data_IF_244967073205
#
_entry.id   IF_244967073205
#
_cell.length_a   1.000
_cell.length_b   1.000
_cell.length_c   1.000
_cell.angle_alpha   90.00
_cell.angle_beta   90.00
_cell.angle_gamma   90.00
#
_symmetry.space_group_name_H-M   'P 1'
#
loop_
_entity.id
_entity.type
_entity.pdbx_description
1 polymer ?
#
# COMPACT_ATOMS: atom_id res chain seq x y z
N UNK A 1 8.16 -74.13 -18.56
CA UNK A 1 7.32 -73.28 -17.93
C UNK A 1 7.51 -71.65 -18.16
N UNK A 2 6.92 -71.04 -19.56
CA UNK A 2 6.79 -69.86 -19.86
C UNK A 2 6.14 -69.00 -18.88
N UNK A 3 6.66 -67.64 -18.81
CA UNK A 3 5.96 -66.55 -19.46
C UNK A 3 6.93 -64.73 -19.00
N UNK A 4 7.15 -64.43 -19.94
CA UNK A 4 7.85 -63.18 -20.21
C UNK A 4 6.84 -61.93 -19.46
N UNK A 5 7.62 -61.07 -18.95
CA UNK A 5 7.19 -59.59 -18.87
C UNK A 5 7.98 -58.36 -18.56
N UNK A 6 7.88 -57.69 -19.90
CA UNK A 6 8.46 -56.37 -20.00
C UNK A 6 7.55 -55.35 -19.24
N UNK A 7 8.10 -54.36 -18.18
CA UNK A 7 7.67 -53.00 -17.74
C UNK A 7 8.87 -51.87 -17.82
N UNK A 8 9.11 -51.28 -18.93
CA UNK A 8 9.06 -49.96 -19.02
C UNK A 8 9.16 -48.74 -18.32
N UNK A 9 10.75 -48.73 -18.93
CA UNK A 9 10.95 -46.89 -18.05
C UNK A 9 10.25 -45.69 -18.40
N UNK A 10 9.31 -45.21 -17.27
CA UNK A 10 8.58 -44.19 -17.49
C UNK A 10 10.02 -43.23 -17.26
N UNK A 11 10.05 -42.62 -18.84
CA UNK A 11 11.14 -41.28 -18.99
C UNK A 11 9.94 -40.26 -18.58
N UNK A 12 9.88 -39.59 -17.68
CA UNK A 12 9.17 -38.53 -17.45
C UNK A 12 9.09 -37.37 -18.17
N UNK A 13 8.83 -37.32 -19.13
CA UNK A 13 8.71 -35.49 -20.07
C UNK A 13 8.41 -34.28 -18.65
N UNK A 14 9.59 -34.07 -18.32
CA UNK A 14 10.00 -32.19 -17.83
C UNK A 14 9.22 -31.56 -19.18
N UNK A 15 8.09 -31.51 -19.06
CA UNK A 15 7.67 -30.23 -19.85
C UNK A 15 8.31 -28.81 -19.16
N UNK A 16 9.03 -28.40 -20.12
CA UNK A 16 10.04 -27.07 -19.63
C UNK A 16 9.05 -26.02 -20.02
N UNK A 17 8.48 -25.13 -18.54
CA UNK A 17 8.04 -24.34 -18.51
C UNK A 17 8.46 -23.19 -19.49
N UNK A 18 8.04 -22.49 -20.51
CA UNK A 18 8.61 -21.18 -21.39
C UNK A 18 9.34 -20.41 -20.16
N UNK A 19 10.53 -20.61 -20.00
CA UNK A 19 11.24 -19.44 -19.27
C UNK A 19 11.56 -18.26 -20.20
N UNK A 20 10.41 -18.00 -20.56
CA UNK A 20 10.52 -16.45 -20.88
C UNK A 20 10.23 -15.82 -20.12
N UNK A 21 10.70 -15.04 -18.62
CA UNK A 21 10.18 -13.71 -18.46
C UNK A 21 9.89 -12.55 -19.53
N UNK A 22 8.23 -11.95 -18.86
CA UNK A 22 7.83 -11.27 -19.86
C UNK A 22 9.13 -9.81 -20.06
N UNK A 23 8.98 -9.46 -20.70
CA UNK A 23 9.72 -8.24 -21.09
C UNK A 23 9.43 -7.01 -20.63
N UNK A 24 10.13 -6.53 -19.57
CA UNK A 24 10.50 -5.88 -18.43
C UNK A 24 10.03 -4.52 -19.50
N UNK A 25 9.32 -3.36 -19.31
CA UNK A 25 9.32 -2.14 -19.48
C UNK A 25 10.25 -1.47 -18.49
N UNK A 26 11.71 -0.72 -19.63
CA UNK A 26 12.26 0.27 -18.70
C UNK A 26 11.09 1.55 -18.61
N UNK A 27 11.30 1.76 -17.10
CA UNK A 27 10.83 2.88 -16.70
C UNK A 27 11.86 4.55 -17.06
N UNK A 28 11.41 5.33 -17.45
CA UNK A 28 12.19 6.40 -17.84
C UNK A 28 12.45 7.31 -16.91
N UNK A 29 13.23 7.98 -16.56
CA UNK A 29 14.27 8.77 -15.65
C UNK A 29 13.01 9.75 -15.24
N UNK A 30 11.92 9.80 -15.23
CA UNK A 30 11.07 10.89 -14.84
C UNK A 30 10.46 10.47 -13.85
N UNK A 31 9.78 9.20 -14.63
CA UNK A 31 8.70 8.32 -13.93
C UNK A 31 9.75 7.77 -12.39
N UNK A 32 11.05 7.27 -12.98
CA UNK A 32 11.78 6.81 -11.77
C UNK A 32 11.72 7.85 -10.24
N UNK A 33 11.91 9.24 -11.00
CA UNK A 33 12.41 9.83 -9.75
C UNK A 33 11.08 10.36 -9.27
N UNK A 34 9.60 10.21 -9.77
CA UNK A 34 8.39 10.46 -9.13
C UNK A 34 8.31 9.42 -7.84
N UNK A 35 8.75 7.98 -8.40
CA UNK A 35 8.53 7.11 -7.57
C UNK A 35 9.08 7.07 -6.36
N UNK A 36 10.33 7.43 -6.25
CA UNK A 36 11.39 7.91 -5.39
C UNK A 36 11.10 8.63 -4.26
N UNK A 37 10.72 9.75 -5.00
CA UNK A 37 9.69 10.88 -4.56
C UNK A 37 8.74 10.40 -3.27
N UNK A 38 7.08 9.95 -4.05
CA UNK A 38 6.18 8.97 -3.25
C UNK A 38 6.35 8.07 -2.25
N UNK A 39 7.41 7.27 -3.00
CA UNK A 39 7.95 6.12 -1.61
C UNK A 39 8.92 6.75 -0.35
N UNK A 40 9.12 8.00 -0.63
CA UNK A 40 9.88 8.86 0.87
C UNK A 40 8.71 9.44 1.61
N UNK A 41 7.57 9.91 0.99
CA UNK A 41 6.46 10.58 2.17
C UNK A 41 6.26 9.24 3.65
N UNK A 42 5.83 8.29 3.28
CA UNK A 42 5.93 7.61 4.29
C UNK A 42 6.94 7.33 5.29
N UNK A 43 8.32 7.68 4.97
CA UNK A 43 9.58 7.64 5.59
C UNK A 43 9.37 8.66 6.79
N UNK A 44 8.28 9.86 6.86
CA UNK A 44 8.66 10.65 7.14
C UNK A 44 7.20 11.53 8.20
N UNK A 45 6.85 10.30 9.17
CA UNK A 45 6.02 10.21 10.13
C UNK A 45 6.38 10.48 11.29
N UNK A 46 5.98 11.97 11.87
CA UNK A 46 5.91 12.49 13.06
C UNK A 46 6.54 13.29 13.62
N UNK A 47 7.55 13.52 13.32
CA UNK A 47 8.50 14.86 13.90
C UNK A 47 8.05 16.33 13.38
N UNK A 48 7.50 16.83 12.35
CA UNK A 48 7.28 18.07 11.85
C UNK A 48 8.34 18.73 11.05
N UNK A 49 9.55 18.08 10.87
CA UNK A 49 10.87 18.42 10.54
C UNK A 49 11.43 17.46 9.78
N UNK A 50 10.38 17.98 7.98
CA UNK A 50 11.32 16.74 7.24
C UNK A 50 11.16 17.54 5.95
N UNK A 51 11.89 18.71 5.64
CA UNK A 51 12.05 19.06 4.41
C UNK A 51 13.39 18.37 4.39
N UNK A 52 13.32 17.16 4.03
CA UNK A 52 13.95 16.23 3.04
C UNK A 52 14.13 16.95 1.79
N UNK A 53 15.41 17.53 1.02
CA UNK A 53 15.32 18.40 -0.41
C UNK A 53 14.83 17.45 -1.53
N UNK A 54 14.57 16.15 -1.39
CA UNK A 54 14.35 15.00 -2.61
C UNK A 54 12.59 15.14 -2.51
N UNK A 55 11.74 15.33 -0.82
CA UNK A 55 9.93 15.49 -1.08
C UNK A 55 9.81 16.66 -0.43
N UNK A 56 9.35 17.47 -1.03
CA UNK A 56 8.30 18.84 -1.36
C UNK A 56 7.13 18.77 -0.16
N UNK A 57 6.66 19.99 -0.04
CA UNK A 57 5.82 20.46 0.72
C UNK A 57 6.04 20.35 1.92
N UNK A 58 4.91 20.52 2.83
CA UNK A 58 4.96 20.35 4.17
C UNK A 58 3.57 20.01 4.76
N UNK A 59 3.97 19.50 6.48
CA UNK A 59 2.86 18.79 6.67
C UNK A 59 1.37 19.53 6.88
N UNK A 60 0.27 19.08 6.74
CA UNK A 60 -0.79 19.86 6.90
C UNK A 60 -1.55 19.38 7.85
N UNK A 61 -1.78 17.72 8.23
CA UNK A 61 -2.24 17.65 9.46
C UNK A 61 -1.72 15.86 9.85
N UNK A 62 -1.37 15.19 10.72
CA UNK A 62 -0.63 14.27 11.11
C UNK A 62 -2.30 13.72 11.95
N UNK A 63 -2.50 12.08 12.37
CA UNK A 63 -3.59 11.37 12.55
C UNK A 63 -2.56 10.28 12.81
N UNK A 64 -3.01 9.97 14.52
CA UNK A 64 -2.73 8.74 15.05
C UNK A 64 -3.69 8.23 15.59
N UNK A 65 -3.90 6.79 15.42
CA UNK A 65 -4.69 6.18 16.33
C UNK A 65 -3.86 5.20 17.32
N UNK A 66 -3.49 5.29 18.34
CA UNK A 66 -2.40 4.37 19.55
C UNK A 66 -3.08 2.92 19.78
N UNK A 67 -4.59 2.81 19.09
CA UNK A 67 -5.19 1.32 19.58
C UNK A 67 -4.58 0.51 18.69
N UNK A 68 -4.68 0.78 17.13
CA UNK A 68 -4.43 0.53 16.25
C UNK A 68 -2.62 0.65 15.74
N UNK A 69 -1.99 1.22 16.33
CA UNK A 69 -1.09 1.37 15.99
C UNK A 69 -1.03 2.34 14.82
N UNK A 70 -1.79 3.15 14.08
CA UNK A 70 -1.86 3.88 13.11
C UNK A 70 -1.55 4.91 12.70
N UNK A 71 -0.79 5.53 11.74
CA UNK A 71 -0.21 6.71 11.69
C UNK A 71 -0.80 7.25 10.18
N UNK A 72 -1.05 8.37 10.24
CA UNK A 72 -1.05 8.84 8.92
C UNK A 72 -0.59 10.13 8.48
N UNK A 73 0.14 10.81 7.50
CA UNK A 73 0.80 12.34 7.47
C UNK A 73 0.10 12.73 6.19
N UNK A 74 -0.73 13.92 6.24
CA UNK A 74 -0.85 14.46 4.83
C UNK A 74 -0.26 15.29 4.74
N UNK A 75 0.29 15.33 3.79
CA UNK A 75 1.37 16.56 2.76
C UNK A 75 0.64 17.84 2.18
N UNK A 76 0.76 18.73 2.00
CA UNK A 76 -0.05 19.89 1.03
C UNK A 76 2.00 20.28 0.20
N UNK A 77 1.53 19.75 -1.35
CA UNK A 77 2.55 19.92 -1.63
C UNK A 77 1.94 21.45 -3.11
N UNK A 78 2.26 22.63 -2.63
CA UNK A 78 2.07 23.74 -3.38
C UNK A 78 2.35 23.58 -5.29
N UNK A 79 3.47 23.32 -4.98
CA UNK A 79 4.05 23.05 -6.72
C UNK A 79 3.64 22.23 -7.31
N UNK A 80 2.68 21.07 -6.63
CA UNK A 80 1.97 20.13 -7.50
C UNK A 80 0.53 20.02 -7.24
N UNK A 81 -0.18 21.13 -6.93
CA UNK A 81 -1.42 21.35 -6.54
C UNK A 81 -1.90 20.06 -5.80
N UNK A 82 -1.44 19.34 -5.09
CA UNK A 82 -2.00 18.09 -4.58
C UNK A 82 -1.70 18.15 -3.22
N UNK A 83 -2.63 16.83 -2.49
CA UNK A 83 -2.47 16.78 -0.91
C UNK A 83 -1.67 15.23 -1.18
N UNK A 84 -0.84 14.93 -0.18
CA UNK A 84 -0.34 13.55 -0.35
C UNK A 84 -0.58 13.18 0.87
N UNK A 85 -1.38 11.96 1.05
CA UNK A 85 -1.55 11.44 2.01
C UNK A 85 -0.69 9.68 2.15
N UNK A 86 0.36 9.82 3.34
CA UNK A 86 1.15 8.99 3.54
C UNK A 86 1.41 7.80 4.77
N UNK A 87 1.10 6.57 4.21
CA UNK A 87 0.88 5.82 5.84
C UNK A 87 2.26 5.00 5.80
N UNK A 88 3.02 4.94 7.31
CA UNK A 88 3.92 4.62 7.51
C UNK A 88 4.10 3.26 7.28
N UNK A 89 5.08 2.04 7.39
CA UNK A 89 4.93 0.48 7.76
C UNK A 89 4.64 0.80 9.31
N UNK A 90 4.68 -0.54 9.64
CA UNK A 90 5.09 -0.71 11.42
C UNK A 90 7.16 -0.88 11.32
N UNK A 91 6.96 -0.54 12.77
CA UNK A 91 8.38 -0.42 13.14
C UNK A 91 9.07 -1.69 13.29
N UNK A 92 7.98 -2.58 13.07
CA UNK A 92 8.62 -4.27 13.16
C UNK A 92 8.13 -5.61 12.33
N UNK A 93 8.63 -4.99 10.96
CA UNK A 93 8.47 -5.97 9.79
C UNK A 93 9.01 -7.49 10.11
N UNK A 94 9.71 -8.02 11.21
CA UNK A 94 9.31 -9.34 11.27
C UNK A 94 7.98 -9.83 12.02
N UNK A 95 7.07 -9.09 12.90
CA UNK A 95 6.05 -9.09 13.61
C UNK A 95 5.02 -9.46 12.17
N UNK A 96 4.92 -8.51 11.37
CA UNK A 96 4.09 -8.37 9.69
C UNK A 96 3.98 -9.98 9.50
N UNK A 97 4.78 -11.22 9.68
CA UNK A 97 4.88 -12.33 8.69
C UNK A 97 4.63 -12.82 9.59
N UNK A 98 4.68 -13.02 10.94
CA UNK A 98 3.42 -13.98 11.81
C UNK A 98 2.61 -13.53 12.60
N UNK A 99 1.74 -12.14 12.12
CA UNK A 99 0.69 -11.35 12.37
C UNK A 99 -0.28 -11.41 11.01
N UNK A 100 0.31 -11.68 10.03
CA UNK A 100 -0.36 -11.95 8.92
C UNK A 100 -1.78 -12.95 8.83
N UNK A 101 -1.63 -14.11 9.90
CA UNK A 101 -2.81 -14.88 10.46
C UNK A 101 -4.23 -14.72 10.59
N UNK A 102 -4.16 -13.35 10.41
CA UNK A 102 -5.40 -12.53 10.57
C UNK A 102 -6.75 -13.43 9.53
N UNK A 103 -7.95 -13.19 9.91
CA UNK A 103 -8.70 -13.37 8.94
C UNK A 103 -9.45 -12.41 7.44
N UNK A 104 -9.62 -13.39 6.48
CA UNK A 104 -10.61 -12.56 5.23
C UNK A 104 -11.54 -12.00 6.19
N UNK A 105 -11.68 -10.55 5.92
CA UNK A 105 -13.27 -10.30 5.85
C UNK A 105 -13.93 -9.41 5.05
N UNK A 106 -15.21 -9.53 4.73
CA UNK A 106 -15.96 -8.71 2.99
C UNK A 106 -15.89 -7.58 3.96
N UNK A 107 -15.11 -6.90 2.85
CA UNK A 107 -14.82 -5.10 2.40
C UNK A 107 -15.68 -4.70 2.32
N UNK A 108 -16.26 -4.01 4.05
CA UNK A 108 -17.16 -2.52 4.71
C UNK A 108 -16.43 -1.78 5.01
N UNK A 109 -15.52 -0.56 4.09
CA UNK A 109 -15.45 0.72 4.80
C UNK A 109 -16.74 1.71 4.89
N UNK A 110 -15.98 2.99 5.40
CA UNK A 110 -16.65 4.58 5.31
C UNK A 110 -16.63 4.57 4.03
N UNK A 111 -18.27 4.93 3.93
CA UNK A 111 -18.89 5.13 2.26
C UNK A 111 -18.63 4.39 0.87
N UNK A 112 -17.46 3.09 1.45
CA UNK A 112 -17.21 1.88 0.73
C UNK A 112 -17.69 0.67 0.65
N UNK A 113 -18.01 -0.24 -0.24
CA UNK A 113 -18.42 -1.39 -0.23
C UNK A 113 -18.36 -1.78 -1.69
N UNK A 114 -17.31 -3.35 -1.91
CA UNK A 114 -17.23 -4.20 -2.96
C UNK A 114 -18.67 -5.06 -3.32
N UNK A 115 -18.96 -4.93 -4.63
CA UNK A 115 -20.25 -5.87 -4.96
C UNK A 115 -20.01 -7.30 -5.05
N UNK A 116 -18.46 -7.36 -5.26
CA UNK A 116 -18.53 -8.78 -5.61
C UNK A 116 -18.19 -9.37 -4.46
N UNK A 117 -18.43 -9.41 -3.27
CA UNK A 117 -17.92 -9.78 -1.78
C UNK A 117 -16.15 -9.83 -1.98
N UNK A 118 -16.00 -8.43 -2.26
CA UNK A 118 -14.19 -8.91 -2.22
C UNK A 118 -13.90 -8.96 -0.44
N UNK A 119 -13.22 -9.72 -0.09
CA UNK A 119 -12.25 -9.95 1.02
C UNK A 119 -11.08 -9.48 1.00
N UNK A 120 -10.80 -8.67 2.49
CA UNK A 120 -9.38 -8.30 2.44
C UNK A 120 -8.87 -8.70 4.10
N UNK A 121 -7.84 -8.58 4.50
CA UNK A 121 -7.32 -8.56 5.71
C UNK A 121 -7.83 -7.61 6.30
N UNK A 122 -8.42 -8.83 7.81
CA UNK A 122 -9.04 -7.71 8.93
C UNK A 122 -8.17 -7.18 9.31
N UNK A 123 -6.97 -7.14 9.88
CA UNK A 123 -6.06 -6.21 10.11
C UNK A 123 -5.82 -4.89 9.40
N UNK A 124 -6.10 -5.22 8.46
CA UNK A 124 -5.63 -3.79 7.31
C UNK A 124 -7.30 -2.79 7.42
N UNK A 125 -8.57 -3.55 7.23
CA UNK A 125 -9.52 -3.11 7.25
C UNK A 125 -9.57 -1.94 8.33
N UNK A 126 -9.33 -3.11 9.74
CA UNK A 126 -9.49 -2.38 11.12
C UNK A 126 -8.71 -0.78 11.26
N UNK A 127 -6.98 -1.06 10.44
CA UNK A 127 -6.83 -0.19 10.69
C UNK A 127 -7.03 0.96 9.52
N UNK A 128 -7.58 0.74 8.42
CA UNK A 128 -8.23 2.22 7.56
C UNK A 128 -9.36 2.48 8.58
N UNK A 129 -10.00 1.71 9.40
CA UNK A 129 -11.21 2.42 9.75
C UNK A 129 -10.96 3.04 10.90
N UNK A 130 -9.88 2.80 11.83
CA UNK A 130 -9.70 3.89 12.79
C UNK A 130 -8.91 4.90 12.70
N UNK A 131 -8.93 5.65 11.24
CA UNK A 131 -8.16 6.67 11.17
C UNK A 131 -8.97 6.96 9.69
N UNK A 132 -9.80 6.44 9.37
CA UNK A 132 -10.46 7.03 7.57
C UNK A 132 -11.50 8.15 7.97
N UNK A 133 -12.27 8.33 9.41
CA UNK A 133 -13.26 9.56 9.57
C UNK A 133 -12.71 10.88 9.76
N UNK A 134 -11.39 10.53 10.49
CA UNK A 134 -10.50 11.88 10.94
C UNK A 134 -9.63 12.30 9.14
N UNK A 135 -9.50 11.07 8.78
CA UNK A 135 -8.81 11.64 7.22
C UNK A 135 -9.80 12.25 6.38
N UNK A 136 -10.81 11.68 6.47
CA UNK A 136 -11.84 12.12 5.34
C UNK A 136 -12.28 13.33 5.70
N UNK A 137 -12.09 13.81 7.18
CA UNK A 137 -12.79 14.69 7.27
C UNK A 137 -11.91 16.06 7.05
N UNK A 138 -10.44 15.40 7.42
CA UNK A 138 -9.23 16.36 7.23
C UNK A 138 -9.41 16.73 5.51
N UNK A 139 -9.30 15.66 4.95
CA UNK A 139 -9.37 16.08 3.17
C UNK A 139 -10.07 17.04 2.59
N UNK A 140 -11.75 16.59 3.37
CA UNK A 140 -12.27 17.60 3.17
C UNK A 140 -12.52 19.29 3.34
N UNK A 141 -12.31 19.45 4.26
CA UNK A 141 -11.86 20.89 4.70
C UNK A 141 -10.16 21.35 3.99
N UNK A 142 -9.55 20.41 3.46
CA UNK A 142 -8.19 20.99 2.52
C UNK A 142 -8.36 21.33 1.69
N UNK A 143 -9.56 20.66 0.80
CA UNK A 143 -10.13 20.47 -0.21
C UNK A 143 -11.33 21.15 -0.80
N UNK A 144 -12.10 21.98 -0.05
CA UNK A 144 -12.85 22.93 0.08
C UNK A 144 -11.99 24.26 0.25
N UNK A 145 -10.77 24.29 1.04
CA UNK A 145 -9.78 25.14 0.81
C UNK A 145 -9.06 25.72 -0.38
N UNK A 146 -8.72 24.49 -1.10
CA UNK A 146 -7.67 24.34 -2.09
C UNK A 146 -8.74 23.38 -3.46
N UNK A 147 -9.76 23.91 -3.82
CA UNK A 147 -10.71 23.14 -4.43
C UNK A 147 -10.36 22.64 -6.12
N UNK A 148 -8.93 23.11 -6.41
CA UNK A 148 -7.75 22.65 -7.57
C UNK A 148 -6.84 21.46 -7.26
N UNK A 149 -6.61 21.12 -6.10
CA UNK A 149 -5.65 20.01 -5.61
C UNK A 149 -6.39 19.05 -6.10
N UNK A 150 -5.17 18.37 -6.20
CA UNK A 150 -5.38 16.70 -6.28
C UNK A 150 -5.38 15.77 -4.86
N UNK A 151 -5.67 14.67 -4.70
CA UNK A 151 -4.76 13.82 -3.52
C UNK A 151 -4.52 12.81 -4.32
N UNK A 152 -3.45 12.28 -3.38
CA UNK A 152 -2.27 11.39 -3.95
C UNK A 152 -2.27 10.55 -2.63
N UNK A 153 -2.75 9.13 -2.23
CA UNK A 153 -1.81 8.10 -1.64
C UNK A 153 -0.59 7.10 -1.99
N UNK A 154 -0.29 7.34 -0.68
CA UNK A 154 1.33 6.31 -0.97
C UNK A 154 1.50 5.94 0.87
N UNK A 155 1.93 4.75 0.35
CA UNK A 155 2.18 4.02 2.01
C UNK A 155 3.48 2.94 2.00
N UNK A 156 3.84 2.48 3.00
CA UNK A 156 5.32 1.57 2.69
C UNK A 156 4.94 0.01 3.33
N UNK A 157 4.95 -0.67 3.11
CA UNK A 157 4.53 -1.49 3.77
C UNK A 157 3.01 -2.06 4.12
N UNK A 158 2.97 -2.62 5.62
CA UNK A 158 1.35 -1.88 6.25
C UNK A 158 1.41 -0.86 5.98
N UNK A 159 1.60 0.08 5.35
CA UNK A 159 0.62 1.51 5.61
C UNK A 159 0.32 1.49 3.83
N UNK A 160 1.47 0.59 3.11
CA UNK A 160 1.21 0.25 1.94
C UNK A 160 -0.45 -0.68 1.34
N UNK A 161 -0.67 -1.56 2.21
CA UNK A 161 -1.76 -2.28 2.63
C UNK A 161 -2.85 -1.43 2.65
N UNK A 162 -3.24 -0.38 3.59
CA UNK A 162 -3.90 0.78 4.37
C UNK A 162 -4.14 1.32 3.02
N UNK A 163 -3.28 1.79 2.38
CA UNK A 163 -3.87 3.01 1.38
C UNK A 163 -3.94 1.71 0.13
N UNK A 164 -3.99 0.81 -0.24
CA UNK A 164 -4.22 -0.16 -1.14
C UNK A 164 -6.29 -0.28 -0.71
N UNK A 165 -6.40 -0.04 -0.03
CA UNK A 165 -7.89 -0.10 0.42
C UNK A 165 -8.93 0.72 0.64
N UNK A 166 -7.94 2.03 0.69
CA UNK A 166 -8.62 3.06 0.85
C UNK A 166 -9.14 4.21 -0.31
#
# INVERSE_FOLDING_TARGET
MHINSNFLSLAALVAAAPSGSPSRTQVDAALYDELVCYAGYPLLSGDGNCSHPSVPGSIYKFVENKHTDTQVSIWRVDERQEFVVAVPGTNSVLNILHDFTTPLVRYVALNASCPDLCLVHLGFLDALDSVAGTVTQALGAALEAHPDYTVTLTGHSLGGAITSLA
#
